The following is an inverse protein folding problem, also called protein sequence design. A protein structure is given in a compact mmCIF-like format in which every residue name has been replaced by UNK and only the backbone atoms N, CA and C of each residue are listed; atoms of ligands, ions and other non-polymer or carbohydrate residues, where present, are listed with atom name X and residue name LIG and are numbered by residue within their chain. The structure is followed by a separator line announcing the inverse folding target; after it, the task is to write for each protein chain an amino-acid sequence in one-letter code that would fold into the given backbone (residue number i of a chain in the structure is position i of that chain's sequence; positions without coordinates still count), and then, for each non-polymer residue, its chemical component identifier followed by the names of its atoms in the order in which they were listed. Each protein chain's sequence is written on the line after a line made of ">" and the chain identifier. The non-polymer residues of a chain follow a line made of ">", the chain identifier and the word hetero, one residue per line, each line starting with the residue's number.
data_IF_508224954318
#
_entry.id   IF_508224954318
#
_cell.length_a   1.000
_cell.length_b   1.000
_cell.length_c   1.000
_cell.angle_alpha   90.00
_cell.angle_beta   90.00
_cell.angle_gamma   90.00
#
_symmetry.space_group_name_H-M   'P 1'
#
loop_
_entity.id
_entity.type
_entity.pdbx_description
1 polymer ?
#
# COMPACT_ATOMS: atom_id res chain seq x y z
N UNK A 1 -4.27 7.51 -1.32
CA UNK A 1 -4.49 6.54 -0.34
C UNK A 1 -2.99 5.85 0.49
N UNK A 2 -2.47 5.48 -0.23
CA UNK A 2 -0.89 4.55 0.05
C UNK A 2 -0.18 5.33 0.03
N UNK A 3 -0.13 6.42 -1.19
CA UNK A 3 0.82 8.25 -0.84
C UNK A 3 0.76 8.65 0.43
N UNK A 4 -0.08 8.88 0.71
CA UNK A 4 -0.47 10.02 1.95
C UNK A 4 -0.13 8.87 3.66
N UNK A 5 -0.08 7.88 3.51
CA UNK A 5 -0.16 6.92 4.30
C UNK A 5 1.53 6.75 4.94
N UNK A 6 1.97 6.86 3.60
CA UNK A 6 3.24 6.21 3.62
C UNK A 6 4.03 7.04 4.66
N UNK A 7 4.08 8.59 4.70
CA UNK A 7 4.53 9.71 5.08
C UNK A 7 4.08 9.29 6.71
N UNK A 8 2.69 8.92 7.42
CA UNK A 8 3.11 8.83 8.89
C UNK A 8 2.98 7.68 9.03
N UNK A 9 3.22 6.34 7.92
CA UNK A 9 3.56 4.70 8.26
C UNK A 9 5.09 4.60 8.36
N UNK A 10 5.85 5.36 7.54
CA UNK A 10 7.19 5.08 7.50
C UNK A 10 8.08 6.37 8.15
N UNK A 11 7.92 7.61 8.10
CA UNK A 11 7.93 8.66 8.78
C UNK A 11 8.83 8.20 10.60
N UNK A 12 7.53 7.69 11.28
CA UNK A 12 8.37 7.48 12.63
C UNK A 12 9.03 6.85 12.45
N UNK A 13 9.44 5.64 12.08
CA UNK A 13 10.65 4.98 12.37
C UNK A 13 11.96 5.11 11.83
N UNK A 14 12.12 6.85 10.91
CA UNK A 14 13.39 7.64 10.42
C UNK A 14 13.09 7.65 9.60
N UNK A 15 13.85 8.82 8.88
CA UNK A 15 13.82 9.57 7.46
C UNK A 15 14.76 7.99 6.63
N UNK A 16 15.45 7.58 6.87
CA UNK A 16 16.32 6.97 5.56
C UNK A 16 15.39 5.69 5.47
N UNK A 17 14.58 5.52 6.33
CA UNK A 17 13.44 3.80 5.72
C UNK A 17 12.49 4.58 5.03
N UNK A 18 11.92 5.66 5.72
CA UNK A 18 10.94 6.51 4.40
C UNK A 18 11.65 6.57 2.95
N UNK A 19 13.18 7.28 2.79
CA UNK A 19 13.54 7.66 1.62
C UNK A 19 13.78 6.29 0.92
N UNK A 20 14.39 5.31 1.92
CA UNK A 20 14.33 3.77 0.88
C UNK A 20 12.93 3.35 0.34
N UNK A 21 12.12 3.63 1.07
CA UNK A 21 10.71 2.87 0.87
C UNK A 21 10.06 4.07 -0.40
N UNK A 22 10.56 4.75 -0.40
CA UNK A 22 10.03 5.95 -1.99
C UNK A 22 11.31 5.24 -3.52
N UNK A 23 11.96 5.37 -2.75
CA UNK A 23 12.89 4.86 -4.03
C UNK A 23 13.02 3.66 -4.77
N UNK A 24 12.31 2.46 -3.53
CA UNK A 24 12.16 0.82 -3.56
C UNK A 24 10.79 1.02 -4.04
N UNK A 25 9.83 1.88 -3.95
CA UNK A 25 8.31 1.49 -4.26
C UNK A 25 8.20 1.42 -6.28
N UNK A 26 8.83 2.38 -7.28
CA UNK A 26 8.45 1.90 -8.30
C UNK A 26 9.42 0.79 -8.49
N UNK A 27 10.39 0.35 -7.81
CA UNK A 27 11.62 -0.80 -8.59
C UNK A 27 10.25 -1.98 -8.24
N UNK A 28 9.35 -2.03 -7.58
CA UNK A 28 8.30 -3.32 -7.22
C UNK A 28 7.01 -3.02 -8.06
N UNK A 29 7.16 -1.94 -8.71
CA UNK A 29 5.67 -1.97 -10.05
C UNK A 29 6.55 -2.04 -11.00
N UNK A 30 7.69 -2.13 -10.91
CA UNK A 30 8.31 -2.99 -12.20
C UNK A 30 8.53 -4.26 -12.10
N UNK A 31 9.14 -4.86 -10.54
CA UNK A 31 8.64 -6.60 -10.41
C UNK A 31 6.96 -7.19 -11.10
N UNK A 32 5.96 -6.31 -10.98
CA UNK A 32 4.74 -6.69 -10.89
C UNK A 32 4.84 -6.94 -12.31
N UNK A 33 5.37 -5.87 -13.43
CA UNK A 33 4.94 -6.05 -14.68
C UNK A 33 5.75 -7.21 -15.15
N UNK A 34 7.01 -7.80 -14.88
CA UNK A 34 8.00 -8.40 -15.30
C UNK A 34 6.89 -9.93 -15.36
N UNK A 35 6.62 -9.96 -13.47
CA UNK A 35 5.50 -11.36 -13.19
C UNK A 35 4.12 -11.19 -14.55
N UNK A 36 3.75 -10.37 -14.72
CA UNK A 36 2.76 -10.22 -15.31
C UNK A 36 2.91 -10.57 -16.79
N UNK A 37 3.69 -10.51 -17.35
CA UNK A 37 4.35 -10.90 -18.53
C UNK A 37 5.08 -12.28 -18.66
N UNK A 38 5.54 -12.68 -17.62
CA UNK A 38 5.58 -14.39 -17.32
C UNK A 38 4.54 -14.86 -17.05
N UNK A 39 4.01 -14.70 -16.13
CA UNK A 39 2.41 -15.37 -16.15
C UNK A 39 0.91 -14.53 -16.28
N UNK A 40 0.61 -14.40 -17.43
CA UNK A 40 -0.03 -13.78 -17.74
C UNK A 40 -1.73 -13.66 -17.27
N UNK A 41 -2.08 -14.98 -16.92
CA UNK A 41 -3.00 -15.91 -16.27
C UNK A 41 -2.98 -16.78 -15.47
N UNK A 42 -3.48 -16.55 -14.23
CA UNK A 42 -3.57 -17.44 -12.91
C UNK A 42 -4.90 -17.82 -12.92
N UNK A 43 -5.04 -18.89 -12.12
CA UNK A 43 -6.32 -19.39 -11.51
C UNK A 43 -6.81 -18.66 -10.43
N UNK A 44 -8.28 -18.70 -10.71
CA UNK A 44 -9.43 -17.74 -10.25
C UNK A 44 -8.55 -17.92 -8.37
N UNK A 45 -8.58 -18.56 -7.96
CA UNK A 45 -8.30 -19.39 -6.32
C UNK A 45 -6.96 -18.73 -5.56
N UNK A 46 -6.25 -18.46 -7.31
CA UNK A 46 -4.81 -17.95 -6.34
C UNK A 46 -5.02 -16.38 -6.39
N UNK A 47 -5.68 -15.47 -7.39
CA UNK A 47 -5.76 -14.19 -7.24
C UNK A 47 -6.91 -14.29 -6.20
N UNK A 48 -7.51 -15.17 -5.81
CA UNK A 48 -8.31 -14.30 -4.75
C UNK A 48 -7.58 -14.29 -2.89
N UNK A 49 -6.61 -15.59 -3.13
CA UNK A 49 -5.47 -15.87 -1.83
C UNK A 49 -4.41 -14.68 -2.01
N UNK A 50 -4.08 -13.85 -3.31
CA UNK A 50 -3.66 -12.87 -2.95
C UNK A 50 -4.37 -11.51 -2.98
N UNK A 51 -5.34 -11.07 -3.26
CA UNK A 51 -6.13 -10.12 -2.73
C UNK A 51 -6.35 -10.11 -1.00
N UNK A 52 -6.57 -11.56 -0.74
CA UNK A 52 -6.74 -11.48 1.20
C UNK A 52 -5.86 -11.08 1.45
N UNK A 53 -4.53 -11.77 1.15
CA UNK A 53 -3.43 -11.25 1.94
C UNK A 53 -2.98 -9.99 1.79
N UNK A 54 -2.88 -9.05 0.50
CA UNK A 54 -2.95 -7.87 -0.02
C UNK A 54 -3.32 -7.31 1.07
N UNK A 55 -5.06 -7.44 1.19
CA UNK A 55 -6.11 -6.45 2.22
C UNK A 55 -5.46 -6.65 3.62
N UNK A 56 -4.64 -7.75 4.05
CA UNK A 56 -4.60 -8.20 5.22
C UNK A 56 -3.27 -7.00 5.66
N UNK A 57 -2.02 -7.26 4.73
CA UNK A 57 -0.76 -6.20 4.87
C UNK A 57 -1.33 -5.17 4.62
N UNK A 58 -2.55 -4.79 3.75
CA UNK A 58 -2.70 -3.01 3.65
C UNK A 58 -3.50 -2.53 5.60
N UNK A 59 -4.54 -3.97 6.10
CA UNK A 59 -4.71 -3.81 7.42
C UNK A 59 -3.82 -3.18 8.10
N UNK A 60 -2.56 -3.83 8.20
CA UNK A 60 -1.43 -3.82 9.18
C UNK A 60 -1.08 -2.56 9.10
N UNK A 61 -0.88 -2.03 8.17
CA UNK A 61 -0.22 -1.04 7.86
C UNK A 61 -1.03 0.09 8.27
N UNK A 62 -2.18 0.45 7.74
CA UNK A 62 -3.53 0.94 8.57
C UNK A 62 -3.34 1.04 10.18
N UNK A 63 -3.34 0.10 10.62
CA UNK A 63 -3.10 -0.52 12.34
C UNK A 63 -2.09 0.79 12.29
N UNK A 64 -0.59 0.06 11.93
CA UNK A 64 0.46 1.09 12.49
C UNK A 64 0.26 2.15 12.33
N UNK A 65 0.08 3.09 11.48
CA UNK A 65 -0.62 4.14 10.93
C UNK A 65 -1.49 5.06 12.10
N UNK A 66 -2.58 4.32 12.19
CA UNK A 66 -3.34 4.99 13.59
C UNK A 66 -2.58 4.56 14.59
N UNK A 67 -1.52 4.27 14.98
CA UNK A 67 -0.59 4.56 16.40
C UNK A 67 0.63 4.85 16.18
N UNK A 68 0.58 6.14 15.15
CA UNK A 68 1.44 7.38 15.39
C UNK A 68 0.83 8.11 16.42
N UNK A 69 1.79 8.82 17.11
CA UNK A 69 3.00 8.83 17.43
C UNK A 69 3.83 7.87 17.75
N UNK A 70 3.50 6.92 18.39
CA UNK A 70 4.02 5.86 19.18
C UNK A 70 4.28 4.09 18.40
N UNK A 71 4.52 3.92 17.36
CA UNK A 71 3.83 2.76 17.36
C UNK A 71 4.50 1.28 17.67
N UNK A 72 3.78 0.41 18.17
CA UNK A 72 4.96 -0.99 18.60
C UNK A 72 5.89 -0.83 17.97
N UNK A 73 6.91 -1.30 18.77
CA UNK A 73 8.25 -1.51 18.12
C UNK A 73 9.47 -0.10 17.55
N UNK A 74 8.30 1.15 17.93
CA UNK A 74 9.70 2.15 18.13
C UNK A 74 11.34 2.01 18.45
N UNK A 75 12.26 2.07 18.11
CA UNK A 75 13.60 2.15 18.58
C UNK A 75 14.49 0.49 18.34
N UNK A 76 13.41 -0.18 17.78
CA UNK A 76 14.11 -1.87 16.81
C UNK A 76 14.51 -1.38 15.76
N UNK A 77 15.97 -1.76 15.15
CA UNK A 77 15.99 -1.90 13.64
C UNK A 77 15.41 -3.12 13.06
N UNK A 78 15.08 -4.04 13.64
CA UNK A 78 14.23 -5.20 13.02
C UNK A 78 12.85 -4.29 12.93
N UNK A 79 12.32 -3.91 13.61
CA UNK A 79 10.96 -3.13 13.32
C UNK A 79 10.48 -2.57 12.24
N UNK A 80 11.69 -1.45 12.11
CA UNK A 80 11.71 -1.00 10.36
C UNK A 80 12.29 -1.52 9.47
N UNK A 81 13.02 -2.61 9.26
CA UNK A 81 13.19 -3.31 7.98
C UNK A 81 11.78 -4.20 8.00
N UNK A 82 11.48 -4.66 9.43
CA UNK A 82 9.72 -4.96 8.58
C UNK A 82 8.54 -4.72 8.12
N UNK A 83 8.79 -3.51 8.83
CA UNK A 83 7.61 -2.66 8.39
C UNK A 83 7.77 -2.20 6.34
N UNK A 84 9.04 -1.83 6.40
CA UNK A 84 9.45 -1.92 5.02
C UNK A 84 9.44 -2.73 4.19
N UNK A 85 9.41 -3.69 4.52
CA UNK A 85 9.18 -5.35 3.76
C UNK A 85 7.57 -5.65 3.54
N UNK A 86 6.96 -5.18 4.75
CA UNK A 86 5.19 -5.35 4.62
C UNK A 86 4.72 -4.40 3.60
N UNK A 87 6.08 -2.96 3.37
CA UNK A 87 5.07 -1.69 2.61
C UNK A 87 5.13 -2.49 0.83
N UNK A 88 6.79 -2.39 0.95
CA UNK A 88 7.31 -3.26 -0.39
C UNK A 88 6.32 -4.79 -0.88
N UNK A 89 5.86 -5.18 0.05
CA UNK A 89 5.20 -6.40 -0.17
C UNK A 89 3.94 -6.59 -0.82
N UNK A 90 3.40 -5.35 -0.26
CA UNK A 90 1.64 -4.89 -0.20
C UNK A 90 1.56 -4.18 -2.20
N UNK A 91 3.03 -3.66 -2.79
CA UNK A 91 2.40 -3.12 -3.59
C UNK A 91 2.93 -4.44 -5.08
N UNK A 92 3.28 -5.52 -4.37
CA UNK A 92 3.59 -6.75 -5.23
C UNK A 92 1.87 -7.47 -4.96
N UNK A 93 1.77 -7.67 -3.88
CA UNK A 93 0.27 -8.56 -3.15
C UNK A 93 -1.16 -7.55 -4.14
N UNK A 94 -1.07 -6.35 -3.67
CA UNK A 94 -2.06 -5.70 -4.71
C UNK A 94 -2.14 -5.67 -5.89
N UNK A 95 -0.80 -5.09 -6.49
CA UNK A 95 -0.33 -4.62 -8.04
C UNK A 95 -0.87 -5.88 -8.77
N UNK A 96 -0.26 -6.94 -8.48
CA UNK A 96 -0.35 -8.44 -9.82
C UNK A 96 -2.01 -8.76 -9.61
N UNK A 97 -2.63 -9.29 -8.86
CA UNK A 97 -4.02 -9.70 -8.79
C UNK A 97 -4.86 -8.10 -9.89
N UNK A 98 -4.37 -6.82 -9.78
CA UNK A 98 -4.78 -5.97 -10.48
C UNK A 98 -4.67 -5.95 -11.84
N UNK A 99 -3.16 -6.53 -12.26
CA UNK A 99 -2.67 -6.91 -13.75
C UNK A 99 -3.37 -7.92 -13.96
N UNK A 100 -3.61 -9.09 -13.74
CA UNK A 100 -4.53 -10.40 -14.43
C UNK A 100 -5.84 -10.20 -14.47
N UNK A 101 -6.19 -9.53 -13.57
CA UNK A 101 -7.87 -9.22 -13.58
C UNK A 101 -7.49 -8.21 -15.25
N UNK A 102 -7.12 -7.26 -15.32
CA UNK A 102 -7.15 -6.66 -16.47
C UNK A 102 -6.98 -7.29 -17.35
N UNK A 103 -5.96 -8.22 -17.60
CA UNK A 103 -5.54 -9.18 -18.53
C UNK A 103 -7.07 -10.38 -19.11
N UNK A 104 -7.30 -10.34 -18.41
CA UNK A 104 -8.90 -11.50 -18.05
C UNK A 104 -9.68 -10.71 -18.71
N UNK A 105 -10.03 -9.37 -18.22
CA UNK A 105 -10.97 -8.29 -19.05
C UNK A 105 -10.45 -8.29 -20.64
N UNK A 106 -9.48 -7.93 -20.74
CA UNK A 106 -8.93 -7.90 -22.02
C UNK A 106 -9.66 -8.85 -22.71
N UNK A 107 -9.44 -10.10 -22.76
CA UNK A 107 -9.48 -11.16 -23.34
C UNK A 107 -11.04 -11.25 -23.49
N UNK A 108 -12.22 -10.97 -22.61
CA UNK A 108 -13.42 -11.23 -23.06
C UNK A 108 -14.15 -10.37 -23.12
N UNK A 109 -14.09 -8.61 -23.07
CA UNK A 109 -14.61 -7.53 -23.75
C UNK A 109 -13.66 -6.77 -24.70
N UNK A 110 -13.93 -6.27 -25.63
CA UNK A 110 -13.72 -5.18 -26.15
C UNK A 110 -13.13 -3.94 -25.40
N UNK A 111 -14.79 -3.29 -24.68
CA UNK A 111 -15.26 -2.46 -24.05
C UNK A 111 -14.78 -2.85 -22.64
N UNK A 112 -14.25 -3.85 -22.49
CA UNK A 112 -14.48 -3.87 -20.26
C UNK A 112 -12.99 -3.48 -20.07
N UNK A 113 -11.95 -2.94 -20.87
CA UNK A 113 -11.06 -1.83 -20.10
C UNK A 113 -11.23 -0.66 -19.79
N UNK A 114 -12.60 0.05 -20.47
CA UNK A 114 -13.08 0.89 -20.19
C UNK A 114 -13.83 1.25 -18.85
N UNK A 115 -14.56 -0.23 -18.69
CA UNK A 115 -15.53 -0.33 -17.31
C UNK A 115 -14.41 -0.31 -16.16
N UNK A 116 -13.59 -1.39 -16.60
CA UNK A 116 -12.06 -1.92 -15.60
C UNK A 116 -11.42 -0.30 -15.09
N UNK A 117 -10.93 0.55 -16.18
CA UNK A 117 -10.61 2.14 -15.53
C UNK A 117 -11.38 2.58 -14.88
N UNK A 118 -12.64 2.67 -15.15
CA UNK A 118 -13.66 3.54 -14.43
C UNK A 118 -13.74 2.90 -12.97
N UNK A 119 -13.91 1.95 -12.71
CA UNK A 119 -14.36 1.30 -11.34
C UNK A 119 -12.48 1.17 -10.69
N UNK A 120 -11.54 1.09 -11.12
CA UNK A 120 -9.80 1.96 -10.68
C UNK A 120 -10.44 3.50 -9.98
N UNK A 121 -10.31 3.90 -10.93
CA UNK A 121 -10.41 5.13 -10.88
C UNK A 121 -11.55 5.62 -9.50
N UNK A 122 -12.49 5.14 -9.81
CA UNK A 122 -13.89 5.34 -8.40
C UNK A 122 -13.09 4.64 -7.45
N UNK A 123 -12.23 3.70 -7.13
CA UNK A 123 -11.59 3.57 -5.94
C UNK A 123 -10.95 4.09 -5.52
N UNK A 124 -9.72 4.84 -6.61
CA UNK A 124 -8.90 5.54 -6.07
C UNK A 124 -9.46 7.39 -5.33
N UNK A 125 -10.75 7.33 -5.78
CA UNK A 125 -11.20 8.64 -5.41
C UNK A 125 -11.89 8.52 -4.18
N UNK A 126 -12.88 7.36 -3.65
CA UNK A 126 -13.65 6.96 -2.62
C UNK A 126 -12.22 6.77 -1.34
N UNK A 127 -10.98 6.29 -2.34
CA UNK A 127 -10.01 6.08 -1.22
C UNK A 127 -9.47 7.26 -0.73
N UNK A 128 -9.17 8.65 -2.02
CA UNK A 128 -9.13 9.76 -0.97
C UNK A 128 -9.62 10.60 -0.34
N UNK A 129 -11.17 10.42 -0.40
CA UNK A 129 -11.98 11.24 0.65
C UNK A 129 -12.17 9.99 1.84
N UNK A 130 -11.74 8.83 1.88
CA UNK A 130 -11.50 8.01 3.00
C UNK A 130 -10.15 8.82 3.98
N UNK A 131 -9.67 8.89 2.70
CA UNK A 131 -7.76 9.45 3.13
C UNK A 131 -7.71 10.64 4.07
N UNK A 132 -8.77 11.65 3.69
CA UNK A 132 -9.02 13.26 3.95
C UNK A 132 -9.75 13.26 5.32
N UNK A 133 -10.90 12.34 5.29
CA UNK A 133 -11.24 12.33 6.84
C UNK A 133 -10.39 11.91 8.03
N UNK A 134 -9.78 10.72 7.41
CA UNK A 134 -9.07 10.28 8.16
C UNK A 134 -8.26 11.23 9.01
N UNK A 135 -7.71 12.15 7.98
CA UNK A 135 -6.44 12.79 8.52
C UNK A 135 -6.83 13.83 9.01
N UNK A 136 -8.12 14.76 8.40
CA UNK A 136 -8.30 16.02 8.64
C UNK A 136 -9.50 16.12 9.62
N UNK A 137 -10.41 15.07 9.50
CA UNK A 137 -11.73 15.11 10.51
C UNK A 137 -11.26 14.71 12.26
N UNK A 138 -10.63 13.69 11.80
CA UNK A 138 -10.64 12.27 12.99
C UNK A 138 -9.02 12.97 13.98
N UNK A 139 -8.52 13.80 13.22
CA UNK A 139 -6.55 14.10 14.07
C UNK A 139 -6.03 13.29 14.34
N UNK A 140 -6.70 11.62 13.85
CA UNK A 140 -5.52 10.73 14.18
C UNK A 140 -4.19 10.36 13.75
N UNK A 141 -3.59 11.23 12.63
CA UNK A 141 -2.63 11.33 11.94
C UNK A 141 -1.90 12.73 12.60
N UNK A 142 -1.55 12.22 13.78
CA UNK A 142 -0.07 13.41 13.92
C UNK A 142 1.24 13.10 13.60
N UNK A 143 1.91 13.93 12.68
CA UNK A 143 2.73 14.08 11.96
C UNK A 143 3.66 13.91 13.47
N UNK A 144 5.05 13.04 13.81
CA UNK A 144 5.78 13.42 14.73
C UNK A 144 7.07 14.77 14.09
N UNK A 145 7.02 15.56 14.93
CA UNK A 145 7.77 16.50 14.71
C UNK A 145 8.99 16.59 14.88
N UNK A 146 10.08 16.71 14.37
CA UNK A 146 11.31 16.68 14.50
C UNK A 146 11.49 17.82 15.40
N UNK A 147 12.19 17.28 16.73
CA UNK A 147 12.35 18.08 17.94
C UNK A 147 11.69 18.55 19.07
N UNK A 148 10.47 17.94 19.19
CA UNK A 148 9.53 17.71 20.30
C UNK A 148 10.02 16.11 21.17
N UNK A 149 9.78 16.57 22.32
CA UNK A 149 10.19 15.15 23.18
C UNK A 149 8.32 14.56 23.47
N UNK A 150 8.39 13.57 22.88
CA UNK A 150 7.04 12.72 22.84
C UNK A 150 6.63 11.56 24.32
N UNK A 151 6.37 11.73 25.39
CA UNK A 151 6.71 11.21 26.38
C UNK A 151 5.31 9.40 26.30
N UNK A 152 6.28 8.72 25.12
CA UNK A 152 5.74 6.91 25.48
C UNK A 152 6.62 6.88 26.22
#
# INVERSE_FOLDING_TARGET
>A
MILSISAYALMPYGHNIFYLGTILSPWMLTFVWILGIIKPILPKCFILILIILGSFTFALIMYVSFKSPCPPWVDTTKGSALILFIWLSNYILLGYPRLIIANYIRTYSPNGMFWFGVQVQFGGLVGSIISYLFIETFSLFRERIPCEQYNC
#
